data_IF_974534662369
#
_entry.id   IF_974534662369
#
_cell.length_a   1.000
_cell.length_b   1.000
_cell.length_c   1.000
_cell.angle_alpha   90.00
_cell.angle_beta   90.00
_cell.angle_gamma   90.00
#
_symmetry.space_group_name_H-M   'P 1'
#
loop_
_entity.id
_entity.type
_entity.pdbx_description
1 polymer ?
#
# COMPACT_ATOMS: atom_id res chain seq x y z
N UNK A 1 58.20 7.56 -12.68
CA UNK A 1 57.94 9.71 -12.29
C UNK A 1 56.42 9.04 -13.55
N UNK A 2 55.60 9.47 -12.91
CA UNK A 2 54.46 9.99 -11.56
C UNK A 2 53.45 9.13 -11.98
N UNK A 3 52.49 9.73 -10.28
CA UNK A 3 51.35 8.85 -10.16
C UNK A 3 49.80 9.57 -10.53
N UNK A 4 48.68 9.01 -11.12
CA UNK A 4 47.59 10.25 -10.80
C UNK A 4 46.36 9.19 -11.34
N UNK A 5 45.50 8.48 -10.73
CA UNK A 5 44.62 9.02 -9.52
C UNK A 5 43.74 9.47 -9.73
N UNK A 6 42.47 8.43 -9.75
CA UNK A 6 41.05 8.90 -9.79
C UNK A 6 40.02 7.78 -10.38
N UNK A 7 39.95 7.07 -8.84
CA UNK A 7 38.76 6.26 -8.42
C UNK A 7 37.07 7.18 -8.40
N UNK A 8 35.99 6.75 -9.29
CA UNK A 8 34.92 7.23 -9.20
C UNK A 8 33.72 6.21 -9.77
N UNK A 9 32.87 5.71 -8.78
CA UNK A 9 31.71 5.52 -8.84
C UNK A 9 30.71 4.07 -9.55
N UNK A 10 30.64 3.27 -8.73
CA UNK A 10 29.41 2.25 -9.57
C UNK A 10 28.36 3.19 -10.50
N UNK A 11 28.71 2.65 -11.56
CA UNK A 11 27.52 3.16 -12.76
C UNK A 11 26.33 1.92 -12.73
N UNK A 12 25.41 2.17 -12.00
CA UNK A 12 24.51 1.42 -12.94
C UNK A 12 24.17 1.95 -14.68
N UNK A 13 23.79 0.88 -15.49
CA UNK A 13 24.04 1.32 -16.48
C UNK A 13 22.53 2.36 -17.31
N UNK A 14 23.05 3.29 -17.99
CA UNK A 14 22.16 4.17 -18.68
C UNK A 14 21.34 3.72 -19.26
N UNK A 15 19.99 2.06 -18.52
CA UNK A 15 18.90 2.37 -19.52
C UNK A 15 18.09 3.46 -19.43
N UNK A 16 17.06 3.68 -19.85
CA UNK A 16 15.28 5.08 -19.76
C UNK A 16 15.42 5.09 -18.14
N UNK A 17 15.24 5.90 -17.64
CA UNK A 17 14.88 5.96 -16.33
C UNK A 17 13.68 4.99 -16.07
N UNK A 18 14.01 4.60 -14.77
CA UNK A 18 13.03 3.82 -14.04
C UNK A 18 11.88 3.89 -14.25
N UNK A 19 10.81 3.40 -14.78
CA UNK A 19 9.16 4.22 -14.40
C UNK A 19 8.60 4.07 -12.97
N UNK A 20 7.85 4.98 -12.90
CA UNK A 20 7.39 5.22 -11.35
C UNK A 20 7.01 3.27 -10.60
N UNK A 21 6.44 3.00 -11.06
CA UNK A 21 6.34 2.19 -10.29
C UNK A 21 7.48 0.22 -9.96
N UNK A 22 8.51 1.10 -10.89
CA UNK A 22 9.59 0.24 -10.92
C UNK A 22 10.29 1.26 -9.56
N UNK A 23 10.67 2.15 -9.24
CA UNK A 23 10.77 3.24 -8.11
C UNK A 23 10.51 3.11 -7.37
N UNK A 24 9.26 2.77 -7.19
CA UNK A 24 8.55 2.59 -5.79
C UNK A 24 8.83 0.93 -5.20
N UNK A 25 9.06 0.50 -5.85
CA UNK A 25 9.15 -1.80 -5.89
C UNK A 25 10.38 -1.58 -5.20
N UNK A 26 11.51 -0.63 -5.60
CA UNK A 26 13.01 -0.93 -5.53
C UNK A 26 12.92 -0.19 -3.75
N UNK A 27 12.19 0.87 -3.60
CA UNK A 27 12.03 1.32 -2.35
C UNK A 27 11.23 0.27 -1.67
N UNK A 28 10.92 -0.50 -2.23
CA UNK A 28 9.83 -1.53 -1.49
C UNK A 28 8.63 -0.95 -0.93
N UNK A 29 8.03 -0.20 -1.65
CA UNK A 29 6.77 0.49 -1.67
C UNK A 29 5.48 -0.08 -2.52
N UNK A 30 4.73 -0.74 -1.90
CA UNK A 30 3.70 -1.21 -2.88
C UNK A 30 2.42 0.12 -2.59
N UNK A 31 1.38 0.42 -3.30
CA UNK A 31 0.82 1.54 -3.70
C UNK A 31 -0.97 0.73 -3.75
N UNK A 32 -1.83 0.58 -2.71
CA UNK A 32 -3.47 0.35 -3.32
C UNK A 32 -3.67 1.49 -3.37
N UNK A 33 -3.90 1.98 -4.25
CA UNK A 33 -4.55 2.74 -5.42
C UNK A 33 -6.12 2.76 -5.99
N UNK A 34 -6.35 1.89 -6.11
CA UNK A 34 -7.55 0.79 -6.67
C UNK A 34 -8.25 0.27 -5.79
N UNK A 35 -9.59 -0.07 -6.24
CA UNK A 35 -10.17 -1.02 -5.53
C UNK A 35 -9.85 -2.32 -5.86
N UNK A 36 -9.98 -3.17 -4.94
CA UNK A 36 -9.31 -4.63 -5.15
C UNK A 36 -10.19 -5.25 -5.64
N UNK A 37 -9.86 -5.53 -7.22
CA UNK A 37 -9.73 -6.38 -7.97
C UNK A 37 -8.88 -7.43 -8.67
N UNK A 38 -9.33 -8.47 -9.99
CA UNK A 38 -8.35 -9.64 -9.84
C UNK A 38 -7.07 -8.86 -10.75
N UNK A 39 -6.85 -8.06 -10.75
CA UNK A 39 -5.72 -7.63 -11.78
C UNK A 39 -4.81 -6.52 -10.61
N UNK A 40 -5.24 -6.24 -9.48
CA UNK A 40 -5.03 -5.49 -8.50
C UNK A 40 -4.03 -6.47 -7.56
N UNK A 41 -5.11 -7.37 -6.63
CA UNK A 41 -4.49 -8.53 -6.23
C UNK A 41 -3.34 -9.11 -6.26
N UNK A 42 -3.54 -9.86 -7.69
CA UNK A 42 -2.02 -10.54 -8.31
C UNK A 42 -1.30 -9.59 -8.36
N UNK A 43 -1.51 -8.14 -8.29
CA UNK A 43 0.05 -7.43 -8.74
C UNK A 43 0.25 -7.44 -7.16
N UNK A 44 -0.89 -6.88 -6.67
CA UNK A 44 0.13 -7.13 -5.23
C UNK A 44 1.26 -7.98 -4.34
N UNK A 45 0.19 -9.28 -4.72
CA UNK A 45 0.62 -10.75 -4.74
C UNK A 45 1.92 -10.91 -4.57
N UNK A 46 2.22 -10.52 -6.47
CA UNK A 46 4.04 -10.99 -6.96
C UNK A 46 4.82 -9.68 -6.47
N UNK A 47 4.49 -8.83 -6.07
CA UNK A 47 5.10 -7.54 -5.79
C UNK A 47 5.81 -8.08 -4.22
N UNK A 48 4.83 -9.11 -3.31
CA UNK A 48 5.21 -9.35 -2.21
C UNK A 48 6.12 -10.07 -1.77
N UNK A 49 5.44 -11.13 -2.72
CA UNK A 49 6.96 -12.28 -2.88
C UNK A 49 7.74 -12.10 -3.27
N UNK A 50 8.08 -11.04 -4.82
CA UNK A 50 9.38 -10.39 -5.12
C UNK A 50 10.46 -9.73 -3.90
N UNK A 51 9.73 -8.94 -2.93
CA UNK A 51 9.94 -8.27 -2.21
C UNK A 51 10.57 -9.05 -0.68
N UNK A 52 9.80 -9.91 -0.59
CA UNK A 52 10.10 -11.17 0.30
C UNK A 52 11.24 -11.82 0.08
N UNK A 53 11.75 -12.55 -1.76
CA UNK A 53 12.36 -12.83 -1.98
C UNK A 53 13.72 -12.24 -1.77
N UNK A 54 13.69 -10.44 -2.61
CA UNK A 54 14.88 -9.85 -2.76
C UNK A 54 15.50 -9.54 -1.18
N UNK A 55 15.21 -9.50 0.10
CA UNK A 55 15.33 -9.27 1.18
C UNK A 55 14.34 -9.46 2.43
N UNK A 56 14.16 -10.69 3.19
CA UNK A 56 13.12 -10.64 3.72
C UNK A 56 13.28 -10.08 5.42
N UNK A 57 14.63 -9.47 5.11
CA UNK A 57 14.61 -9.03 6.81
C UNK A 57 14.47 -7.31 6.56
N UNK A 58 13.88 -6.51 5.35
CA UNK A 58 13.46 -5.62 4.89
C UNK A 58 12.06 -5.08 5.13
N UNK A 59 11.20 -4.53 5.79
CA UNK A 59 9.80 -4.32 5.80
C UNK A 59 9.12 -3.60 4.54
N UNK A 60 8.48 -4.33 3.79
CA UNK A 60 7.29 -3.69 2.81
C UNK A 60 6.33 -2.70 3.74
N UNK A 61 6.67 -2.17 2.64
CA UNK A 61 5.42 -0.36 2.90
C UNK A 61 4.22 -0.50 1.97
N UNK A 62 2.79 -1.03 2.63
CA UNK A 62 1.84 -0.87 2.08
C UNK A 62 1.29 0.46 2.47
N UNK A 63 1.47 1.13 1.01
CA UNK A 63 0.51 2.48 1.06
C UNK A 63 -1.04 2.35 0.54
N UNK A 64 -1.68 2.46 1.59
CA UNK A 64 -3.39 2.24 1.10
C UNK A 64 -4.37 3.32 1.01
N UNK A 65 -4.83 3.71 -0.27
CA UNK A 65 -5.66 4.75 -1.00
C UNK A 65 -7.27 4.40 -1.78
N UNK A 66 -7.72 3.69 -1.23
CA UNK A 66 -8.42 2.64 -1.81
C UNK A 66 -10.18 2.18 -1.12
N UNK A 67 -11.21 2.10 -2.02
CA UNK A 67 -12.61 1.96 -1.20
C UNK A 67 -13.15 0.36 -1.30
N UNK A 68 -11.96 -0.30 -1.42
CA UNK A 68 -12.37 -1.59 -0.91
C UNK A 68 -12.51 -2.30 -2.03
N UNK A 69 -13.60 -3.13 -2.08
CA UNK A 69 -14.07 -3.69 -3.54
C UNK A 69 -15.21 -2.88 -4.51
N UNK A 70 -15.73 -2.76 -5.55
CA UNK A 70 -17.03 -1.74 -5.88
C UNK A 70 -18.61 -2.10 -5.01
N UNK A 71 -18.03 -2.89 -4.39
CA UNK A 71 -19.97 -3.31 -3.74
C UNK A 71 -20.02 -1.86 -2.62
N UNK A 72 -19.28 -0.95 -2.63
CA UNK A 72 -20.30 0.59 -1.91
C UNK A 72 -21.02 0.78 -3.52
N UNK A 73 -21.07 0.44 -4.61
CA UNK A 73 -22.07 1.60 -5.89
C UNK A 73 -23.50 0.66 -5.54
N UNK A 74 -23.65 0.99 -4.68
CA UNK A 74 -25.23 0.69 -4.50
C UNK A 74 -25.99 1.70 -3.49
N UNK A 75 -25.80 2.69 -3.81
CA UNK A 75 -26.39 3.79 -3.15
C UNK A 75 -27.78 4.25 -3.22
N UNK A 76 -27.75 3.86 -4.63
CA UNK A 76 -29.11 3.36 -5.14
C UNK A 76 -29.86 2.42 -4.19
N UNK A 77 -29.27 1.56 -3.18
CA UNK A 77 -30.63 0.82 -2.74
C UNK A 77 -31.06 0.83 -1.52
N UNK A 78 -30.80 2.43 -0.64
CA UNK A 78 -31.44 2.63 0.27
C UNK A 78 -32.56 3.90 -0.27
N UNK A 79 -32.80 3.83 -1.36
CA UNK A 79 -33.91 4.39 -2.53
C UNK A 79 -34.88 3.17 -2.68
N UNK A 80 -35.98 3.15 -2.10
CA UNK A 80 -36.89 1.91 -2.41
C UNK A 80 -37.69 2.60 -3.50
N UNK A 81 -38.05 1.20 -4.28
CA UNK A 81 -37.93 1.36 -5.93
C UNK A 81 -37.12 1.61 -6.83
N UNK A 82 -36.79 0.65 -7.09
CA UNK A 82 -36.66 0.01 -8.38
C UNK A 82 -36.81 -1.23 -8.68
N UNK A 83 -37.94 -1.94 -8.86
CA UNK A 83 -38.43 -3.35 -9.31
C UNK A 83 -38.34 -2.93 -10.79
N UNK A 84 -37.92 -3.85 -11.35
CA UNK A 84 -38.17 -4.00 -13.00
C UNK A 84 -36.69 -3.70 -13.95
N UNK A 85 -35.66 -4.54 -13.52
CA UNK A 85 -35.14 -5.27 -14.73
C UNK A 85 -34.04 -6.77 -13.91
N UNK A 86 -34.56 -7.40 -14.62
CA UNK A 86 -33.92 -8.91 -14.72
C UNK A 86 -32.78 -8.57 -15.63
N UNK A 87 -31.66 -9.73 -15.00
CA UNK A 87 -30.18 -9.16 -15.83
C UNK A 87 -28.91 -8.82 -14.93
N UNK A 88 -29.46 -8.10 -13.41
CA UNK A 88 -28.01 -8.33 -12.89
C UNK A 88 -27.54 -8.90 -12.21
N UNK A 89 -26.58 -9.44 -13.11
CA UNK A 89 -25.22 -10.74 -12.12
C UNK A 89 -24.63 -8.99 -11.16
N UNK A 90 -25.36 -9.42 -9.79
CA UNK A 90 -24.56 -8.59 -8.59
C UNK A 90 -24.05 -9.49 -8.52
N UNK A 91 -22.15 -9.05 -9.50
CA UNK A 91 -21.16 -9.81 -9.14
C UNK A 91 -20.87 -10.18 -7.07
N UNK A 92 -21.23 -11.24 -7.10
CA UNK A 92 -21.18 -11.80 -5.57
C UNK A 92 -19.19 -11.05 -5.67
N UNK A 93 -19.01 -10.16 -5.27
CA UNK A 93 -17.25 -9.82 -6.05
C UNK A 93 -16.80 -10.10 -4.52
N UNK A 94 -15.90 -11.08 -5.30
CA UNK A 94 -14.69 -12.70 -4.71
C UNK A 94 -14.49 -11.79 -3.08
N UNK A 95 -14.61 -11.47 -2.07
CA UNK A 95 -13.99 -10.68 -0.50
C UNK A 95 -12.72 -11.68 -0.83
N UNK A 96 -12.54 -12.60 -1.56
CA UNK A 96 -11.18 -13.29 -1.47
C UNK A 96 -10.15 -12.87 -1.73
N UNK A 97 -10.22 -11.44 -2.83
CA UNK A 97 -8.43 -10.87 -3.11
C UNK A 97 -8.05 -10.60 -2.00
N UNK A 98 -8.64 -9.69 -0.79
CA UNK A 98 -8.28 -8.43 0.08
C UNK A 98 -7.77 -9.77 1.44
N UNK A 99 -8.63 -11.17 1.14
CA UNK A 99 -8.33 -12.31 2.26
C UNK A 99 -6.87 -12.91 1.76
N UNK A 100 -6.91 -12.98 0.46
CA UNK A 100 -5.32 -13.50 -0.53
C UNK A 100 -4.41 -12.54 -0.02
N UNK A 101 -4.34 -11.60 -0.51
CA UNK A 101 -3.46 -9.96 -0.03
C UNK A 101 -3.11 -10.07 2.12
N UNK A 102 -4.21 -10.25 2.50
CA UNK A 102 -4.11 -10.60 4.25
C UNK A 102 -3.43 -11.92 4.22
N UNK A 103 -3.71 -12.52 3.86
CA UNK A 103 -3.04 -14.56 4.14
C UNK A 103 -1.09 -13.93 3.65
N UNK A 104 -1.21 -13.17 2.60
CA UNK A 104 0.02 -12.74 2.05
C UNK A 104 0.74 -12.07 2.62
N UNK A 105 0.14 -10.96 3.58
CA UNK A 105 0.91 -10.35 4.26
C UNK A 105 1.67 -10.96 5.90
N UNK A 106 0.88 -12.26 6.03
CA UNK A 106 1.13 -13.26 7.50
C UNK A 106 2.05 -14.05 6.74
N UNK A 107 2.01 -14.73 5.40
CA UNK A 107 2.95 -15.34 4.82
C UNK A 107 4.31 -15.02 4.35
N UNK A 108 4.65 -13.60 4.10
CA UNK A 108 5.74 -13.28 3.99
C UNK A 108 6.60 -12.95 5.42
N UNK A 109 7.97 -13.37 5.40
CA UNK A 109 8.88 -13.40 6.14
C UNK A 109 9.11 -11.18 6.69
N UNK A 110 9.38 -10.66 5.89
CA UNK A 110 8.98 -9.63 5.26
C UNK A 110 7.68 -8.96 6.04
N UNK A 111 8.16 -7.95 7.72
CA UNK A 111 7.09 -7.55 7.92
C UNK A 111 6.27 -6.41 7.37
N UNK A 112 5.23 -6.20 7.18
CA UNK A 112 4.02 -5.42 6.31
C UNK A 112 3.62 -4.19 7.20
N UNK A 113 4.06 -2.96 6.55
CA UNK A 113 4.14 -1.62 7.13
C UNK A 113 3.02 -0.95 6.30
N UNK A 114 1.98 -0.82 7.52
CA UNK A 114 0.49 -0.22 6.33
C UNK A 114 0.63 1.66 6.83
N UNK A 115 -0.01 2.22 5.95
CA UNK A 115 -0.50 3.38 5.78
C UNK A 115 -1.42 4.06 4.95
N UNK A 116 -2.65 4.64 5.37
CA UNK A 116 -3.74 5.26 4.63
C UNK A 116 -3.17 6.12 4.65
N UNK A 117 -3.52 6.73 3.68
CA UNK A 117 -2.97 8.16 2.46
C UNK A 117 -4.06 8.81 2.10
N UNK A 118 -5.54 8.53 2.31
CA UNK A 118 -6.72 9.30 1.92
C UNK A 118 -7.90 8.18 2.56
N UNK A 119 -7.92 7.01 1.59
CA UNK A 119 -9.61 6.40 1.71
C UNK A 119 -8.75 5.20 2.00
N UNK A 120 -9.59 4.24 3.31
CA UNK A 120 -9.62 3.22 3.59
C UNK A 120 -11.01 2.19 3.82
N UNK A 121 -11.41 1.94 3.73
CA UNK A 121 -13.15 1.47 3.94
C UNK A 121 -13.12 -0.29 3.58
N UNK A 122 -13.71 -0.90 4.20
CA UNK A 122 -14.37 -2.25 4.70
C UNK A 122 -13.00 -2.89 4.43
N UNK A 123 -13.01 -3.97 3.09
CA UNK A 123 -11.43 -4.59 3.30
C UNK A 123 -10.07 -3.96 3.30
N UNK A 124 -9.75 -2.79 2.91
CA UNK A 124 -9.02 -2.07 2.81
C UNK A 124 -8.47 -1.86 4.01
N UNK A 125 -9.57 -1.61 5.30
CA UNK A 125 -9.26 -0.95 6.51
C UNK A 125 -8.89 -2.03 6.83
N UNK A 126 -9.31 -3.57 6.78
CA UNK A 126 -9.09 -4.66 7.23
C UNK A 126 -7.38 -4.89 7.08
N UNK A 127 -7.12 -4.76 5.97
CA UNK A 127 -5.64 -4.81 5.57
C UNK A 127 -4.75 -3.83 6.26
N UNK A 128 -5.38 -2.27 6.58
CA UNK A 128 -4.71 -1.41 7.22
C UNK A 128 -3.94 -1.98 8.62
N UNK A 129 -5.08 -2.45 9.40
CA UNK A 129 -5.16 -2.89 11.00
C UNK A 129 -4.23 -4.00 10.58
N UNK A 130 -3.76 -5.50 9.48
CA UNK A 130 -3.33 -6.20 9.90
C UNK A 130 -1.69 -6.09 9.64
N UNK A 131 -1.36 -4.90 9.28
CA UNK A 131 -0.38 -4.87 9.23
C UNK A 131 0.67 -5.19 10.48
N UNK A 132 1.78 -4.68 10.76
CA UNK A 132 2.69 -5.26 11.85
C UNK A 132 2.27 -4.34 13.19
N UNK A 133 1.87 -4.63 14.40
CA UNK A 133 1.62 -4.09 15.23
C UNK A 133 2.59 -3.05 15.69
N UNK A 134 2.84 -1.57 15.79
CA UNK A 134 3.53 -0.73 16.34
C UNK A 134 4.07 -0.04 14.29
N UNK A 135 3.46 -0.38 13.69
CA UNK A 135 3.97 -0.11 12.19
C UNK A 135 2.76 0.59 11.48
N UNK A 136 1.45 0.58 11.86
CA UNK A 136 -0.28 0.68 11.03
C UNK A 136 -0.42 2.54 11.27
N UNK A 137 -0.29 2.80 10.44
CA UNK A 137 -0.30 4.75 10.35
C UNK A 137 -1.41 5.18 9.77
N UNK A 138 -1.85 6.76 9.48
CA UNK A 138 -2.80 7.36 8.92
C UNK A 138 -2.94 8.63 8.67
N UNK A 139 -2.75 9.17 7.99
CA UNK A 139 -2.27 10.47 7.28
C UNK A 139 -3.70 11.49 8.14
N UNK A 140 -3.33 13.10 8.29
CA UNK A 140 -4.27 13.49 8.66
C UNK A 140 -5.66 13.78 8.55
N UNK A 141 -5.67 14.01 6.71
CA UNK A 141 -6.73 14.18 5.97
C UNK A 141 -7.33 12.78 5.75
N UNK A 142 -6.27 11.87 6.29
CA UNK A 142 -7.14 10.71 5.65
C UNK A 142 -8.58 10.09 6.53
N UNK A 143 -9.10 8.99 6.04
CA UNK A 143 -10.46 8.23 6.52
C UNK A 143 -10.60 6.76 6.35
N UNK A 144 -10.75 6.42 7.56
CA UNK A 144 -11.38 5.03 7.37
C UNK A 144 -12.41 4.86 8.45
N UNK A 145 -13.23 3.98 7.27
CA UNK A 145 -14.37 3.12 8.22
C UNK A 145 -14.51 1.29 7.88
N UNK A 146 -14.63 1.39 9.12
CA UNK A 146 -14.38 -0.20 9.49
C UNK A 146 -15.59 -0.40 11.11
N UNK A 147 -15.99 -1.37 11.42
CA UNK A 147 -16.54 -1.56 12.72
C UNK A 147 -15.48 -1.39 14.23
N UNK A 148 -16.19 -1.26 15.03
CA UNK A 148 -15.34 -0.83 16.24
C UNK A 148 -13.90 -1.47 16.50
N UNK A 149 -13.14 -1.27 16.06
CA UNK A 149 -11.73 -2.18 16.17
C UNK A 149 -10.40 -1.73 15.45
N UNK A 150 -10.46 -0.89 14.50
CA UNK A 150 -9.25 -0.23 14.20
C UNK A 150 -8.28 0.04 15.22
N UNK A 151 -7.59 -1.03 15.77
CA UNK A 151 -6.60 -0.50 16.57
C UNK A 151 -5.01 0.05 15.92
N UNK A 152 -5.51 1.51 15.45
CA UNK A 152 -4.06 2.50 14.71
C UNK A 152 -3.57 2.34 16.18
N UNK A 153 -2.24 2.66 16.01
CA UNK A 153 -0.95 2.80 16.85
C UNK A 153 -0.73 4.04 17.13
N UNK A 154 -1.47 4.55 18.60
CA UNK A 154 -1.32 5.92 18.84
C UNK A 154 -0.41 6.60 19.45
N UNK A 155 0.99 6.03 19.44
CA UNK A 155 1.91 6.19 20.23
C UNK A 155 3.22 6.10 18.77
N UNK A 156 3.06 5.85 16.85
CA UNK A 156 3.64 5.72 16.15
C UNK A 156 4.30 7.30 16.39
N UNK A 157 6.14 6.92 15.91
CA UNK A 157 6.19 8.43 15.39
C UNK A 157 6.20 8.62 13.80
N UNK A 158 5.93 9.57 13.46
CA UNK A 158 5.76 9.79 12.39
C UNK A 158 6.90 9.14 11.04
N UNK A 159 7.83 8.44 11.58
CA UNK A 159 9.30 7.52 10.50
C UNK A 159 8.95 6.81 9.93
N UNK A 160 7.80 6.37 9.49
CA UNK A 160 7.44 5.31 8.81
C UNK A 160 6.97 5.97 7.06
N UNK A 161 6.76 7.12 7.11
CA UNK A 161 6.34 7.76 6.15
C UNK A 161 7.89 8.53 5.48
N UNK A 162 8.63 9.09 6.99
CA UNK A 162 10.09 8.93 6.20
C UNK A 162 11.48 7.95 5.92
N UNK A 163 11.21 7.20 6.32
CA UNK A 163 11.52 6.02 5.78
C UNK A 163 11.34 5.55 4.47
N UNK A 164 10.50 5.18 3.84
CA UNK A 164 9.69 5.14 2.34
C UNK A 164 10.50 6.67 1.51
N UNK A 165 10.17 7.84 2.00
CA UNK A 165 10.53 8.65 1.13
C UNK A 165 12.01 9.19 1.35
N UNK A 166 12.67 9.49 2.25
CA UNK A 166 14.19 8.78 2.43
C UNK A 166 14.87 7.86 1.06
N UNK A 167 14.10 7.20 1.15
CA UNK A 167 14.74 6.12 -0.35
C UNK A 167 14.43 6.76 -1.59
N UNK A 168 12.86 7.80 -2.03
CA UNK A 168 13.00 7.99 -2.87
C UNK A 168 13.74 9.48 -2.95
N UNK A 169 14.35 10.08 -1.75
CA UNK A 169 15.21 11.49 -1.58
C UNK A 169 16.26 11.24 -2.53
N UNK A 170 16.90 9.77 -2.40
CA UNK A 170 17.66 8.91 -2.91
C UNK A 170 17.69 9.00 -4.57
N UNK A 171 16.67 9.04 -4.93
CA UNK A 171 16.34 9.02 -6.19
C UNK A 171 15.74 10.60 -7.00
N UNK A 172 15.75 11.83 -5.86
CA UNK A 172 15.96 12.64 -6.05
C UNK A 172 14.50 13.89 -5.70
N UNK A 173 13.58 13.06 -5.24
CA UNK A 173 12.20 13.52 -4.80
C UNK A 173 12.19 13.92 -3.37
N UNK A 174 12.25 15.01 -2.93
CA UNK A 174 12.18 15.68 -2.05
C UNK A 174 10.97 15.98 -1.55
N UNK A 175 10.37 14.93 -0.43
CA UNK A 175 9.01 14.68 0.58
C UNK A 175 8.61 15.90 1.34
N UNK A 176 7.44 15.90 1.50
CA UNK A 176 6.90 17.66 2.63
C UNK A 176 7.04 16.82 3.93
N UNK A 177 7.23 17.21 4.98
CA UNK A 177 6.63 17.24 6.05
C UNK A 177 5.44 16.73 6.17
N UNK A 178 5.49 15.44 6.84
CA UNK A 178 3.93 14.88 6.80
C UNK A 178 3.50 14.50 8.45
N UNK A 179 2.46 15.58 8.81
CA UNK A 179 2.31 14.90 10.26
C UNK A 179 1.04 14.14 9.98
N UNK A 180 1.30 13.05 10.77
CA UNK A 180 0.28 12.30 11.13
C UNK A 180 -0.75 11.82 12.32
N UNK A 181 -2.48 11.78 12.11
CA UNK A 181 -2.77 12.33 12.96
C UNK A 181 -2.91 10.66 14.12
N UNK A 182 -2.98 10.78 15.57
CA UNK A 182 -3.03 9.99 16.18
C UNK A 182 -4.72 9.19 16.96
N UNK A 183 -5.08 7.88 16.15
CA UNK A 183 -6.49 7.81 16.43
C UNK A 183 -6.84 6.56 17.70
#
# INVERSE_FOLDING_TARGET
MERGGGGRGNGRPRSAPPDLPSLLLDARICYLGMPIVPAVKELLVAQFMWLDFDNPSKPIYLYINSSGTHSFTNLNSLLHETIYQNEKMETVEYETEAYAIADMMDYCKSDVYTVNCGMAFGQTAMLLSLGTKGYRAMQPNSSSFHGPGILLDKDLKPKILDFGLAKLDDFGFKGSETSMVRV
#
